data_IF_288306085293
#
_entry.id   IF_288306085293
#
_cell.length_a   1.000
_cell.length_b   1.000
_cell.length_c   1.000
_cell.angle_alpha   90.00
_cell.angle_beta   90.00
_cell.angle_gamma   90.00
#
_symmetry.space_group_name_H-M   'P 1'
#
loop_
_entity.id
_entity.type
_entity.pdbx_description
1 polymer ?
#
# COMPACT_ATOMS: atom_id res chain seq x y z
N UNK A 1 -10.12 -2.42 20.56
CA UNK A 1 -10.29 -3.06 19.51
C UNK A 1 -9.43 -1.94 18.86
N UNK A 2 -8.09 -1.99 18.37
CA UNK A 2 -7.46 -1.39 17.76
C UNK A 2 -8.32 -1.26 16.26
N UNK A 3 -8.33 -0.07 15.81
CA UNK A 3 -8.74 0.45 14.54
C UNK A 3 -8.03 -0.39 13.47
N UNK A 4 -8.10 -1.18 12.47
CA UNK A 4 -7.72 -2.03 11.58
C UNK A 4 -7.05 -0.47 10.49
N UNK A 5 -6.29 -0.52 10.42
CA UNK A 5 -5.41 0.84 9.69
C UNK A 5 -4.95 -0.23 8.85
N UNK A 6 -6.05 -0.04 7.74
CA UNK A 6 -5.41 -0.40 5.89
C UNK A 6 -4.73 0.30 5.77
N UNK A 7 -3.06 -0.45 6.11
CA UNK A 7 -1.78 -0.18 5.19
C UNK A 7 -2.08 -0.74 3.46
N UNK A 8 -1.36 -0.15 2.92
CA UNK A 8 -1.23 -0.69 1.06
C UNK A 8 0.26 -0.52 0.82
N UNK A 9 0.63 -1.92 0.60
CA UNK A 9 1.88 -2.34 0.61
C UNK A 9 2.64 -2.35 -0.80
N UNK A 10 3.60 -1.79 -1.53
CA UNK A 10 4.43 -2.03 -2.84
C UNK A 10 4.85 -3.53 -2.93
N UNK A 11 4.32 -4.18 -3.92
CA UNK A 11 4.50 -5.68 -4.08
C UNK A 11 5.91 -5.44 -4.82
N UNK A 12 5.94 -4.40 -5.14
CA UNK A 12 7.30 -4.24 -6.50
C UNK A 12 8.33 -3.98 -5.77
N UNK A 13 8.45 -2.82 -4.82
CA UNK A 13 9.45 -2.45 -3.62
C UNK A 13 9.56 -2.34 -2.41
N UNK A 14 8.28 -2.94 -1.88
CA UNK A 14 7.99 -2.86 -0.15
C UNK A 14 7.28 -1.88 0.42
N UNK A 15 7.18 -0.55 -0.96
CA UNK A 15 6.72 1.08 0.01
C UNK A 15 5.38 0.79 0.89
N UNK A 16 5.00 1.08 1.39
CA UNK A 16 3.89 1.60 2.15
C UNK A 16 3.71 2.79 2.22
N UNK A 17 1.58 2.39 1.87
CA UNK A 17 1.00 3.58 1.81
C UNK A 17 -0.17 3.99 2.43
N UNK A 18 -0.53 5.04 3.46
CA UNK A 18 -1.84 4.94 4.16
C UNK A 18 -2.58 4.60 3.30
N UNK A 19 -3.40 5.08 1.68
CA UNK A 19 -4.14 5.02 0.83
C UNK A 19 -3.81 4.18 -0.37
N UNK A 20 -4.88 4.00 -0.90
CA UNK A 20 -4.31 3.40 -2.19
C UNK A 20 -4.67 4.30 -3.33
N UNK A 21 -3.79 4.48 -4.17
CA UNK A 21 -3.58 5.91 -5.22
C UNK A 21 -3.31 5.32 -6.86
N UNK A 22 -3.86 4.16 -6.74
CA UNK A 22 -3.60 3.25 -8.20
C UNK A 22 -1.93 3.14 -8.82
N UNK A 23 -0.96 3.93 -8.29
CA UNK A 23 0.57 4.21 -8.53
C UNK A 23 1.29 4.37 -7.24
N UNK A 24 2.04 3.38 -7.34
CA UNK A 24 3.11 3.55 -6.13
C UNK A 24 4.32 4.64 -5.94
N UNK A 25 3.93 5.85 -4.90
CA UNK A 25 4.85 6.73 -5.37
C UNK A 25 6.39 6.69 -4.67
N UNK A 26 6.51 5.23 -4.67
CA UNK A 26 8.14 5.49 -4.15
C UNK A 26 8.99 4.60 -5.47
N UNK A 27 8.45 3.91 -6.36
CA UNK A 27 8.80 3.05 -7.49
C UNK A 27 7.96 3.45 -8.28
N UNK A 28 6.60 4.44 -8.58
CA UNK A 28 6.07 4.90 -10.01
C UNK A 28 5.03 3.91 -10.57
N UNK A 29 5.46 2.32 -9.70
CA UNK A 29 4.49 1.46 -10.58
C UNK A 29 2.73 1.46 -10.37
N UNK A 30 2.52 0.90 -11.13
CA UNK A 30 0.83 0.54 -11.24
C UNK A 30 0.24 -0.51 -10.81
N UNK A 31 -0.60 -0.79 -10.27
CA UNK A 31 -1.27 -1.88 -9.57
C UNK A 31 -0.49 -3.04 -8.59
N UNK A 32 0.02 -2.30 -7.88
CA UNK A 32 0.91 -3.04 -7.05
C UNK A 32 1.13 -2.99 -5.91
N UNK A 33 0.38 -2.05 -5.76
CA UNK A 33 -0.19 -1.53 -3.87
C UNK A 33 -1.27 -2.62 -3.79
N UNK A 34 -0.93 -3.23 -2.41
CA UNK A 34 -1.63 -4.62 -1.99
C UNK A 34 -2.03 -4.01 -0.53
N UNK A 35 -3.98 -3.99 0.07
CA UNK A 35 -4.03 -3.71 1.36
C UNK A 35 -3.52 -4.90 2.41
N UNK A 36 -2.52 -4.68 3.34
CA UNK A 36 -2.34 -5.20 4.16
C UNK A 36 -2.95 -4.90 5.55
N UNK A 37 -4.24 -6.49 5.82
CA UNK A 37 -4.74 -5.89 6.86
C UNK A 37 -4.35 -6.35 8.10
N UNK A 38 -4.31 -6.04 9.04
CA UNK A 38 -3.84 -6.36 10.41
C UNK A 38 -5.01 -6.57 11.62
#
# INVERSE_FOLDING_TARGET
MAKSKSQFVCQSCGSTSPRWSGRCDACGEWNTLVEERG
#
